data_IF_688155075079
#
_entry.id   IF_688155075079
#
_cell.length_a   1.000
_cell.length_b   1.000
_cell.length_c   1.000
_cell.angle_alpha   90.00
_cell.angle_beta   90.00
_cell.angle_gamma   90.00
#
_symmetry.space_group_name_H-M   'P 1'
#
loop_
_entity.id
_entity.type
_entity.pdbx_description
1 polymer ?
#
# COMPACT_ATOMS: atom_id res chain seq x y z
N UNK A 1 -23.87 -18.80 31.09
CA UNK A 1 -23.58 -20.00 30.51
C UNK A 1 -24.12 -19.85 28.51
N UNK A 2 -24.86 -19.70 28.29
CA UNK A 2 -25.18 -19.70 27.18
C UNK A 2 -24.48 -19.00 25.35
N UNK A 3 -24.16 -17.99 25.84
CA UNK A 3 -23.35 -16.95 25.55
C UNK A 3 -21.58 -17.26 25.26
N UNK A 4 -21.21 -17.95 26.35
CA UNK A 4 -19.71 -18.30 26.05
C UNK A 4 -19.33 -19.55 25.26
N UNK A 5 -20.63 -20.32 25.51
CA UNK A 5 -20.62 -21.42 24.57
C UNK A 5 -20.76 -21.29 23.01
N UNK A 6 -22.06 -19.87 22.26
CA UNK A 6 -22.01 -20.09 21.28
C UNK A 6 -20.40 -18.76 20.90
N UNK A 7 -20.03 -18.35 21.85
CA UNK A 7 -18.80 -17.37 21.58
C UNK A 7 -17.57 -18.33 20.76
N UNK A 8 -17.23 -19.88 21.68
CA UNK A 8 -16.57 -20.97 21.38
C UNK A 8 -16.63 -21.27 19.82
N UNK A 9 -18.11 -21.97 19.82
CA UNK A 9 -18.42 -22.41 18.63
C UNK A 9 -17.90 -21.41 16.90
N UNK A 10 -17.90 -20.10 17.81
CA UNK A 10 -17.84 -19.44 16.15
C UNK A 10 -16.10 -18.97 16.40
N UNK A 11 -15.09 -18.74 17.71
CA UNK A 11 -14.43 -18.35 17.88
C UNK A 11 -13.42 -19.50 17.04
N UNK A 12 -13.23 -20.88 16.95
CA UNK A 12 -12.37 -21.85 16.04
C UNK A 12 -12.87 -21.64 15.05
N UNK A 13 -13.76 -21.36 14.20
CA UNK A 13 -13.98 -20.81 12.76
C UNK A 13 -13.57 -19.71 12.52
N UNK A 14 -13.38 -18.75 13.63
CA UNK A 14 -13.00 -17.57 13.33
C UNK A 14 -11.27 -17.70 13.08
N UNK A 15 -10.58 -18.34 13.98
CA UNK A 15 -8.93 -17.99 13.36
C UNK A 15 -8.87 -19.17 12.28
N UNK A 16 -9.56 -20.46 12.02
CA UNK A 16 -9.61 -20.85 10.37
C UNK A 16 -9.78 -19.66 9.93
N UNK A 17 -10.75 -19.27 9.33
CA UNK A 17 -11.55 -18.44 8.54
C UNK A 17 -10.28 -16.67 8.32
N UNK A 18 -9.66 -17.03 9.58
CA UNK A 18 -8.74 -15.03 9.34
C UNK A 18 -7.38 -16.43 9.08
N UNK A 19 -7.11 -17.54 9.31
CA UNK A 19 -5.61 -18.17 9.07
C UNK A 19 -6.12 -18.42 7.23
N UNK A 20 -6.75 -19.06 7.04
CA UNK A 20 -7.50 -19.51 5.48
C UNK A 20 -7.39 -18.34 4.44
N UNK A 21 -7.68 -16.82 4.82
CA UNK A 21 -8.10 -15.67 4.40
C UNK A 21 -6.26 -15.41 3.75
N UNK A 22 -5.75 -15.44 5.59
CA UNK A 22 -4.46 -14.76 5.42
C UNK A 22 -3.60 -15.50 4.54
N UNK A 23 -3.62 -16.90 4.21
CA UNK A 23 -2.38 -18.14 3.66
C UNK A 23 -3.32 -17.72 2.20
N UNK A 24 -4.08 -17.21 1.65
CA UNK A 24 -4.24 -17.38 0.71
C UNK A 24 -4.17 -15.85 -0.15
N UNK A 25 -3.87 -14.69 0.62
CA UNK A 25 -3.48 -13.19 0.40
C UNK A 25 -1.88 -13.70 0.28
N UNK A 26 -1.80 -14.35 1.13
CA UNK A 26 -0.29 -14.66 1.29
C UNK A 26 0.20 -14.98 -0.32
N UNK A 27 -0.12 -15.75 -0.87
CA UNK A 27 -0.12 -16.81 -1.71
C UNK A 27 -0.71 -15.86 -2.72
N UNK A 28 -1.22 -15.15 -3.29
CA UNK A 28 -1.51 -14.24 -4.31
C UNK A 28 -0.27 -13.13 -4.16
N UNK A 29 0.19 -12.50 -3.11
CA UNK A 29 1.44 -11.90 -2.99
C UNK A 29 2.50 -12.24 -3.66
N UNK A 30 2.88 -13.86 -3.34
CA UNK A 30 3.92 -14.74 -4.00
C UNK A 30 3.69 -14.65 -5.51
N UNK A 31 2.82 -15.16 -6.14
CA UNK A 31 2.35 -14.78 -7.32
C UNK A 31 2.57 -14.07 -7.77
N UNK A 32 1.92 -13.34 -7.55
CA UNK A 32 1.84 -11.86 -8.20
C UNK A 32 3.54 -11.12 -8.44
N UNK A 33 4.60 -11.38 -7.25
CA UNK A 33 5.89 -11.66 -7.23
C UNK A 33 6.66 -12.16 -7.48
N UNK A 34 6.79 -13.42 -8.08
CA UNK A 34 6.88 -15.05 -8.48
C UNK A 34 8.12 -14.48 -9.43
N UNK A 35 7.61 -13.90 -10.82
CA UNK A 35 8.63 -13.39 -11.67
C UNK A 35 9.82 -12.55 -11.37
N UNK A 36 9.89 -11.48 -10.56
CA UNK A 36 10.55 -11.05 -10.21
C UNK A 36 11.49 -11.58 -9.11
N UNK A 37 11.06 -11.94 -7.99
CA UNK A 37 11.89 -13.03 -7.29
C UNK A 37 12.69 -13.94 -7.72
N UNK A 38 12.36 -14.74 -9.06
CA UNK A 38 12.83 -15.81 -9.67
C UNK A 38 14.31 -15.10 -10.64
N UNK A 39 13.97 -14.16 -11.50
CA UNK A 39 14.65 -13.64 -11.80
C UNK A 39 15.67 -12.63 -11.56
N UNK A 40 15.65 -12.11 -10.16
CA UNK A 40 16.84 -11.58 -9.29
C UNK A 40 17.53 -12.30 -8.26
N UNK A 41 16.97 -14.08 -8.34
CA UNK A 41 17.88 -14.66 -7.55
C UNK A 41 17.62 -14.70 -6.04
N UNK A 42 16.29 -14.09 -5.68
CA UNK A 42 15.75 -13.66 -4.40
C UNK A 42 16.18 -14.93 -3.17
N UNK A 43 16.34 -14.70 -1.85
CA UNK A 43 16.85 -15.81 -1.04
C UNK A 43 15.26 -15.94 -0.21
N UNK A 44 15.48 -17.01 0.27
CA UNK A 44 14.24 -17.64 0.78
C UNK A 44 13.71 -16.82 2.00
N UNK A 45 14.77 -16.36 2.58
CA UNK A 45 14.45 -15.56 3.94
C UNK A 45 14.28 -14.00 3.30
N UNK A 46 14.74 -13.24 2.58
CA UNK A 46 14.08 -12.38 1.84
C UNK A 46 12.83 -12.33 1.66
N UNK A 47 12.44 -13.37 0.62
CA UNK A 47 11.17 -13.77 0.36
C UNK A 47 10.42 -13.81 1.83
N UNK A 48 10.51 -14.57 2.78
CA UNK A 48 9.53 -14.51 3.94
C UNK A 48 10.11 -13.18 4.75
N UNK A 49 10.33 -12.46 4.55
CA UNK A 49 10.46 -10.80 5.10
C UNK A 49 9.33 -10.38 4.51
N UNK A 50 9.52 -10.57 3.27
CA UNK A 50 8.14 -9.56 2.30
C UNK A 50 6.78 -9.98 2.71
N UNK A 51 6.56 -11.62 2.78
CA UNK A 51 5.38 -11.59 3.47
C UNK A 51 5.19 -11.38 4.94
N UNK A 52 6.32 -11.15 5.60
CA UNK A 52 6.07 -10.79 7.34
C UNK A 52 5.86 -9.62 6.93
N UNK A 53 6.23 -8.46 6.30
CA UNK A 53 6.00 -7.37 6.28
C UNK A 53 4.81 -6.59 5.81
N UNK A 54 4.07 -7.74 4.93
CA UNK A 54 2.87 -7.43 4.57
C UNK A 54 1.46 -8.17 5.29
N UNK A 55 2.17 -9.01 6.13
CA UNK A 55 1.02 -9.51 7.32
C UNK A 55 0.59 -8.46 8.13
N UNK A 56 0.62 -7.44 8.03
CA UNK A 56 -0.53 -6.10 8.95
C UNK A 56 -1.74 -5.70 7.26
N UNK A 57 -1.07 -5.99 6.43
CA UNK A 57 -2.04 -5.15 5.51
C UNK A 57 -2.99 -6.29 5.01
N UNK A 58 -2.46 -7.67 5.02
CA UNK A 58 -2.70 -8.89 4.91
C UNK A 58 -4.24 -9.60 6.20
N UNK A 59 -3.87 -8.60 7.57
CA UNK A 59 -4.61 -9.18 8.17
C UNK A 59 -6.02 -8.01 8.31
N UNK A 60 -5.40 -6.69 8.11
CA UNK A 60 -6.78 -5.77 7.55
C UNK A 60 -7.63 -6.73 7.25
N UNK A 61 -7.51 -7.34 6.04
CA UNK A 61 -8.79 -7.82 4.98
C UNK A 61 -9.08 -9.39 5.47
N UNK A 62 -8.12 -9.81 6.38
CA UNK A 62 -8.49 -11.41 6.85
C UNK A 62 -9.29 -11.63 8.10
N UNK A 63 -8.98 -9.97 8.80
CA UNK A 63 -9.88 -10.02 10.03
C UNK A 63 -11.20 -10.10 9.46
N UNK A 64 -11.73 -8.98 9.27
CA UNK A 64 -13.67 -9.16 8.61
C UNK A 64 -13.72 -9.89 8.43
N UNK A 65 -13.51 -10.49 7.12
CA UNK A 65 -13.44 -11.65 6.15
C UNK A 65 -13.50 -12.98 7.22
N UNK A 66 -12.38 -13.28 7.84
CA UNK A 66 -12.78 -14.78 8.94
C UNK A 66 -13.64 -14.75 9.81
N UNK A 67 -14.28 -13.15 10.64
CA UNK A 67 -15.50 -13.05 11.44
C UNK A 67 -16.96 -13.08 10.35
N UNK A 68 -17.10 -12.62 8.99
CA UNK A 68 -18.06 -13.49 8.33
C UNK A 68 -18.39 -14.75 7.77
N UNK A 69 -17.03 -15.39 7.78
CA UNK A 69 -16.76 -16.63 7.44
C UNK A 69 -17.24 -17.70 8.89
N UNK A 70 -16.69 -17.58 10.18
CA UNK A 70 -16.95 -17.67 11.39
C UNK A 70 -18.55 -17.68 11.97
N UNK A 71 -18.88 -16.59 11.69
CA UNK A 71 -20.35 -16.31 11.89
C UNK A 71 -21.33 -17.12 11.03
N UNK A 72 -21.05 -17.60 10.17
CA UNK A 72 -21.74 -18.39 8.48
C UNK A 72 -21.40 -19.76 9.39
N UNK A 73 -20.46 -20.38 9.26
CA UNK A 73 -20.23 -21.63 9.64
C UNK A 73 -20.58 -22.21 11.15
N UNK A 74 -20.26 -20.98 12.57
CA UNK A 74 -20.72 -21.28 13.61
C UNK A 74 -22.17 -21.31 13.41
N UNK A 75 -23.08 -20.72 13.45
CA UNK A 75 -24.96 -20.74 12.88
C UNK A 75 -25.15 -21.87 12.20
N UNK A 76 -24.79 -21.99 11.07
CA UNK A 76 -25.05 -23.32 10.05
C UNK A 76 -24.80 -24.34 11.51
N UNK A 77 -23.71 -24.59 11.94
CA UNK A 77 -23.02 -25.53 13.18
C UNK A 77 -24.73 -25.91 13.77
N UNK A 78 -25.00 -24.35 14.88
CA UNK A 78 -25.88 -24.38 15.72
C UNK A 78 -27.22 -24.89 15.06
N UNK A 79 -27.74 -24.59 13.84
CA UNK A 79 -28.92 -24.62 13.02
C UNK A 79 -28.82 -26.75 12.94
N UNK A 80 -27.85 -26.99 12.63
CA UNK A 80 -28.02 -28.36 11.89
C UNK A 80 -28.07 -29.21 13.23
N UNK A 81 -27.45 -28.92 14.45
CA UNK A 81 -27.57 -29.46 15.49
C UNK A 81 -28.97 -29.35 16.47
N UNK A 82 -29.96 -28.35 15.99
CA UNK A 82 -31.06 -28.18 15.64
C UNK A 82 -31.18 -27.42 17.16
N UNK A 83 -30.07 -26.81 17.85
CA UNK A 83 -29.54 -26.35 19.47
C UNK A 83 -30.20 -25.24 19.18
N UNK A 84 -30.06 -24.27 18.36
CA UNK A 84 -30.83 -22.87 18.04
C UNK A 84 -32.41 -23.14 18.24
N UNK A 85 -33.18 -23.74 17.63
CA UNK A 85 -34.59 -24.44 18.14
C UNK A 85 -34.92 -24.48 19.20
N UNK A 86 -34.25 -25.75 19.67
CA UNK A 86 -34.15 -25.87 21.54
C UNK A 86 -34.20 -24.89 22.23
N UNK A 87 -32.71 -23.56 21.92
CA UNK A 87 -32.79 -22.47 22.87
C UNK A 87 -33.94 -21.43 22.23
N UNK A 88 -34.73 -21.37 21.36
CA UNK A 88 -36.14 -20.49 21.72
C UNK A 88 -37.28 -21.74 22.14
N UNK A 89 -37.51 -22.75 22.05
CA UNK A 89 -38.42 -23.60 22.64
C UNK A 89 -38.39 -23.01 23.95
N UNK A 90 -36.88 -23.37 24.12
CA UNK A 90 -36.84 -22.54 26.22
C UNK A 90 -36.60 -20.71 26.31
N UNK A 91 -37.54 -20.21 25.40
CA UNK A 91 -37.65 -18.91 25.33
C UNK A 91 -36.53 -17.58 25.74
N UNK A 92 -35.23 -18.70 25.06
CA UNK A 92 -34.33 -17.57 24.99
C UNK A 92 -34.51 -16.82 23.88
N UNK A 93 -34.51 -15.37 23.92
CA UNK A 93 -34.33 -14.19 22.98
C UNK A 93 -33.52 -14.07 21.94
N UNK A 94 -33.41 -14.03 20.77
CA UNK A 94 -32.36 -14.28 19.73
C UNK A 94 -31.62 -12.71 20.12
N UNK A 95 -32.14 -12.08 20.17
CA UNK A 95 -31.08 -11.20 21.07
C UNK A 95 -30.01 -10.96 21.80
N UNK A 96 -30.05 -12.71 22.85
CA UNK A 96 -29.39 -12.96 23.66
C UNK A 96 -28.27 -13.57 23.09
N UNK A 97 -28.74 -14.58 22.20
CA UNK A 97 -27.12 -15.50 21.42
C UNK A 97 -26.46 -14.90 20.31
N UNK A 98 -27.50 -13.21 19.66
CA UNK A 98 -26.39 -12.03 18.88
C UNK A 98 -25.61 -11.57 20.08
N UNK A 99 -25.96 -11.06 21.07
CA UNK A 99 -24.65 -10.21 21.90
C UNK A 99 -23.25 -10.69 21.93
N UNK A 100 -23.17 -12.18 22.50
CA UNK A 100 -21.56 -12.86 22.23
C UNK A 100 -21.05 -12.17 20.42
N UNK A 101 -21.66 -12.59 19.81
CA UNK A 101 -20.76 -11.85 18.79
C UNK A 101 -21.18 -11.00 18.07
N UNK A 102 -21.86 -10.10 18.52
CA UNK A 102 -21.47 -8.53 18.63
C UNK A 102 -20.35 -7.94 19.16
N UNK A 103 -20.30 -8.29 20.83
CA UNK A 103 -18.96 -7.90 21.15
C UNK A 103 -17.78 -8.46 20.67
N UNK A 104 -17.88 -9.68 20.39
CA UNK A 104 -16.62 -10.52 19.22
C UNK A 104 -16.13 -9.75 17.59
N UNK A 105 -17.71 -9.32 17.13
CA UNK A 105 -17.34 -8.19 16.21
C UNK A 105 -16.52 -6.83 16.63
N UNK A 106 -17.04 -6.40 18.08
CA UNK A 106 -16.56 -5.02 18.43
C UNK A 106 -15.11 -4.94 18.47
N UNK A 107 -14.73 -6.33 19.70
CA UNK A 107 -12.97 -6.78 19.91
C UNK A 107 -12.34 -6.70 18.77
N UNK A 108 -12.81 -7.41 17.18
CA UNK A 108 -12.25 -7.84 16.26
C UNK A 108 -12.15 -6.59 15.43
N UNK A 109 -12.97 -5.87 15.22
CA UNK A 109 -12.85 -4.26 14.96
C UNK A 109 -12.18 -3.51 15.44
N UNK A 110 -11.82 -3.04 16.36
CA UNK A 110 -10.86 -2.52 17.38
C UNK A 110 -9.53 -3.14 17.19
N UNK A 111 -9.49 -3.99 17.02
CA UNK A 111 -8.18 -4.81 16.80
C UNK A 111 -7.56 -4.64 15.56
N UNK A 112 -8.69 -4.64 14.71
CA UNK A 112 -8.07 -4.24 13.21
C UNK A 112 -8.11 -3.00 13.20
N UNK A 113 -8.91 -1.77 13.92
CA UNK A 113 -8.20 -0.62 13.84
C UNK A 113 -7.15 -0.01 13.94
N UNK A 114 -6.37 -0.63 15.47
CA UNK A 114 -5.37 -0.64 15.98
C UNK A 114 -4.36 -0.68 14.82
N UNK A 115 -4.66 -1.81 13.99
CA UNK A 115 -3.60 -2.00 13.14
C UNK A 115 -3.76 -1.71 11.95
N UNK A 116 -4.53 -0.79 11.67
CA UNK A 116 -4.78 -0.21 10.46
C UNK A 116 -4.13 1.19 11.01
N UNK A 117 -4.61 1.85 11.94
CA UNK A 117 -3.48 3.02 12.66
C UNK A 117 -2.15 2.94 13.08
N UNK A 118 -1.30 1.41 13.41
CA UNK A 118 -0.15 1.54 14.14
C UNK A 118 0.93 0.56 13.12
N UNK A 119 -0.16 -0.50 13.01
CA UNK A 119 0.95 -1.53 12.56
C UNK A 119 1.20 -1.32 11.00
N UNK A 120 0.00 -1.22 10.25
CA UNK A 120 0.31 -0.94 8.67
C UNK A 120 1.22 -0.05 8.11
N UNK A 121 1.12 1.13 8.42
CA UNK A 121 2.17 2.34 8.42
C UNK A 121 3.72 1.60 8.51
N UNK A 122 3.85 1.13 9.41
CA UNK A 122 5.18 0.70 9.89
C UNK A 122 6.01 -0.35 9.44
N UNK A 123 5.02 -1.31 8.89
CA UNK A 123 5.13 -2.44 8.34
C UNK A 123 5.26 -2.46 6.76
N UNK A 124 4.71 -1.60 5.96
CA UNK A 124 4.42 -1.12 4.61
C UNK A 124 5.81 -0.22 4.45
N UNK A 125 6.10 0.95 5.14
CA UNK A 125 7.65 1.16 5.20
C UNK A 125 8.71 0.22 5.00
N UNK A 126 8.61 -1.08 5.81
CA UNK A 126 9.57 -1.93 5.96
C UNK A 126 9.54 -2.69 4.80
N UNK A 127 8.36 -3.03 4.22
CA UNK A 127 8.04 -3.59 3.01
C UNK A 127 8.69 -3.28 1.88
N UNK A 128 8.58 -1.64 1.76
CA UNK A 128 8.76 -0.99 0.50
C UNK A 128 10.40 -0.93 0.73
N UNK A 129 10.81 -0.65 1.58
CA UNK A 129 12.72 -0.43 1.44
C UNK A 129 12.90 -2.15 1.36
N UNK A 130 12.49 -3.32 1.48
CA UNK A 130 13.05 -4.21 1.15
C UNK A 130 12.76 -4.79 -0.25
N UNK A 131 11.62 -4.48 -1.15
CA UNK A 131 11.50 -4.32 -2.13
C UNK A 131 12.04 -3.70 -2.91
N UNK A 132 12.13 -2.52 -2.97
CA UNK A 132 13.06 -1.50 -3.05
C UNK A 132 14.84 -1.80 -2.93
N UNK A 133 14.94 -2.75 -2.11
CA UNK A 133 16.57 -3.19 -2.44
C UNK A 133 16.47 -4.62 -3.16
N UNK A 134 15.73 -5.09 -3.42
CA UNK A 134 15.09 -6.31 -4.55
C UNK A 134 15.41 -5.72 -5.61
N UNK A 135 15.03 -4.76 -5.88
CA UNK A 135 14.26 -4.41 -7.87
C UNK A 135 15.63 -3.59 -7.68
N UNK A 136 16.54 -3.09 -6.95
CA UNK A 136 17.20 -2.22 -7.27
C UNK A 136 18.50 -2.14 -6.90
N UNK A 137 18.95 -3.12 -6.16
CA UNK A 137 20.20 -3.86 -5.45
C UNK A 137 20.50 -3.39 -4.28
N UNK A 138 21.66 -3.69 -3.37
CA UNK A 138 22.41 -2.98 -1.99
C UNK A 138 22.21 -1.73 -2.18
N UNK A 139 22.69 -0.29 -3.45
CA UNK A 139 22.83 0.97 -3.37
C UNK A 139 21.29 1.90 -3.74
N UNK A 140 19.88 0.74 -3.10
CA UNK A 140 18.66 0.94 -3.70
C UNK A 140 18.26 1.81 -2.17
N UNK A 141 19.12 2.28 -1.15
CA UNK A 141 18.55 3.72 -0.45
C UNK A 141 19.21 4.87 -1.21
N UNK A 142 19.87 4.30 -2.45
CA UNK A 142 20.16 5.62 -3.65
C UNK A 142 19.70 4.74 -5.13
N UNK A 143 18.91 3.98 -4.72
CA UNK A 143 18.45 3.18 -6.04
C UNK A 143 17.64 3.99 -7.34
N UNK A 144 18.27 3.52 -8.51
CA UNK A 144 18.51 4.20 -9.59
C UNK A 144 16.76 3.94 -9.89
N UNK A 145 15.94 5.24 -10.05
CA UNK A 145 14.46 4.57 -10.86
C UNK A 145 14.43 4.93 -11.94
N UNK A 146 13.95 3.48 -12.31
CA UNK A 146 13.61 3.39 -13.67
C UNK A 146 12.33 3.83 -14.31
N UNK A 147 12.27 5.01 -15.49
CA UNK A 147 10.96 5.34 -15.86
C UNK A 147 9.72 6.01 -15.45
N UNK A 148 10.75 7.15 -14.48
CA UNK A 148 9.69 7.64 -13.95
C UNK A 148 8.72 9.11 -15.03
N UNK A 149 7.47 8.95 -14.58
CA UNK A 149 6.40 10.06 -15.01
C UNK A 149 5.79 10.62 -13.85
N UNK A 150 6.11 12.01 -13.97
CA UNK A 150 5.45 13.21 -13.54
C UNK A 150 5.07 13.92 -14.13
N UNK A 151 3.75 14.58 -13.78
CA UNK A 151 2.87 15.11 -14.21
C UNK A 151 1.94 16.43 -13.41
N UNK A 152 2.93 17.48 -12.97
CA UNK A 152 2.55 18.40 -11.60
C UNK A 152 1.64 19.21 -12.70
N UNK A 153 0.52 19.51 -12.24
CA UNK A 153 -0.45 20.24 -12.81
C UNK A 153 0.05 21.81 -13.13
N UNK A 154 -0.17 21.80 -14.52
CA UNK A 154 0.12 23.21 -15.42
C UNK A 154 1.71 23.59 -15.64
N UNK A 155 2.22 21.99 -15.19
CA UNK A 155 3.79 22.14 -15.86
C UNK A 155 4.02 21.51 -16.93
N UNK A 156 3.10 20.43 -17.60
CA UNK A 156 3.40 19.37 -18.86
C UNK A 156 3.49 18.03 -17.98
N UNK A 157 4.18 17.20 -18.75
CA UNK A 157 4.43 15.82 -18.53
C UNK A 157 6.25 15.98 -18.09
N UNK A 158 6.40 14.93 -17.57
CA UNK A 158 7.84 15.03 -16.95
C UNK A 158 8.48 13.81 -16.97
N UNK A 159 9.35 13.03 -17.47
CA UNK A 159 9.39 11.62 -17.84
C UNK A 159 11.02 11.85 -18.08
N UNK A 160 11.74 10.37 -17.04
CA UNK A 160 13.37 10.24 -16.66
C UNK A 160 13.20 8.93 -16.59
N UNK A 161 14.09 8.14 -18.20
CA UNK A 161 14.18 6.50 -17.87
C UNK A 161 15.22 6.36 -16.79
N UNK A 162 15.99 6.99 -16.22
CA UNK A 162 16.47 6.83 -14.99
C UNK A 162 16.86 7.99 -13.92
N UNK A 163 16.22 7.84 -12.84
CA UNK A 163 16.76 8.83 -11.80
C UNK A 163 17.70 8.53 -10.62
N UNK A 164 18.78 9.15 -10.39
CA UNK A 164 19.88 8.68 -9.43
C UNK A 164 19.62 9.42 -8.46
N UNK A 165 19.08 9.24 -6.98
CA UNK A 165 19.32 10.20 -5.92
C UNK A 165 20.46 9.87 -5.35
N UNK A 166 21.07 11.91 -5.42
CA UNK A 166 22.01 11.44 -4.50
C UNK A 166 21.74 12.82 -3.94
N UNK A 167 23.17 13.20 -2.76
CA UNK A 167 22.46 14.19 -1.91
C UNK A 167 22.14 15.57 -1.80
N UNK A 168 23.06 15.96 -3.09
CA UNK A 168 23.09 17.51 -3.16
C UNK A 168 22.16 17.45 -4.76
N UNK A 169 21.13 16.63 -5.17
CA UNK A 169 20.40 16.76 -5.72
C UNK A 169 19.98 14.76 -6.57
N UNK A 170 19.37 14.89 -7.73
CA UNK A 170 18.98 13.94 -8.17
C UNK A 170 19.35 14.17 -9.57
N UNK A 171 20.26 13.09 -10.16
CA UNK A 171 21.06 12.88 -11.40
C UNK A 171 20.17 12.32 -12.01
N UNK A 172 19.42 12.54 -13.12
CA UNK A 172 18.48 12.27 -14.40
C UNK A 172 18.95 11.74 -15.54
N UNK A 173 18.79 10.44 -16.30
CA UNK A 173 19.31 10.66 -17.81
C UNK A 173 18.27 9.79 -18.26
N UNK A 174 18.14 10.10 -19.66
CA UNK A 174 17.15 10.02 -20.61
C UNK A 174 15.70 10.74 -20.20
N UNK A 175 15.98 11.94 -20.34
CA UNK A 175 14.82 12.92 -19.67
C UNK A 175 14.42 13.28 -21.06
N UNK A 176 13.05 13.21 -21.32
CA UNK A 176 12.12 14.41 -21.89
C UNK A 176 11.05 15.17 -21.29
N UNK A 177 10.39 15.83 -21.19
CA UNK A 177 9.90 17.03 -20.99
C UNK A 177 8.91 17.64 -22.07
N UNK A 178 7.50 17.60 -21.65
CA UNK A 178 6.43 17.82 -22.91
C UNK A 178 5.93 18.92 -21.99
N UNK A 179 5.87 20.21 -22.31
CA UNK A 179 5.52 21.62 -21.75
C UNK A 179 3.28 21.69 -22.07
N UNK A 180 3.45 22.52 -21.59
CA UNK A 180 1.24 22.78 -21.77
C UNK A 180 1.34 23.19 -23.58
N UNK A 181 2.88 23.90 -23.60
CA UNK A 181 2.37 24.41 -25.11
C UNK A 181 3.05 23.10 -26.31
N UNK A 182 3.11 22.34 -25.69
CA UNK A 182 3.41 21.10 -26.63
C UNK A 182 4.68 21.14 -27.07
N UNK A 183 5.78 22.13 -26.43
CA UNK A 183 7.33 21.83 -27.01
C UNK A 183 7.83 20.64 -26.02
N UNK A 184 8.69 19.68 -26.85
CA UNK A 184 9.40 19.02 -26.38
C UNK A 184 10.92 18.86 -25.69
N UNK A 185 11.22 19.13 -24.26
CA UNK A 185 12.56 19.05 -24.25
C UNK A 185 13.46 17.66 -24.41
N UNK A 186 14.12 17.28 -24.71
CA UNK A 186 15.12 16.19 -24.85
C UNK A 186 16.45 16.12 -24.17
N UNK A 187 17.20 15.43 -22.95
CA UNK A 187 18.34 15.57 -22.94
C UNK A 187 18.76 14.19 -22.27
N UNK A 188 20.05 13.73 -22.64
CA UNK A 188 21.08 12.65 -21.80
C UNK A 188 20.88 12.28 -20.80
N UNK A 189 21.40 13.67 -20.56
CA UNK A 189 21.86 13.63 -19.16
C UNK A 189 21.03 15.21 -18.60
N UNK A 190 20.23 15.50 -17.00
CA UNK A 190 19.83 16.33 -16.25
C UNK A 190 19.89 16.05 -14.61
N UNK A 191 19.98 17.38 -14.25
CA UNK A 191 19.98 17.32 -12.67
C UNK A 191 18.71 17.89 -12.02
N UNK A 192 18.26 17.56 -11.40
CA UNK A 192 17.03 17.32 -10.30
C UNK A 192 17.58 18.36 -9.12
N UNK A 193 17.10 19.29 -9.14
CA UNK A 193 17.24 20.07 -7.64
C UNK A 193 16.35 20.60 -7.00
N UNK A 194 16.45 22.03 -6.11
CA UNK A 194 15.31 22.55 -5.73
C UNK A 194 14.35 23.64 -6.53
N UNK A 195 15.86 24.18 -7.15
CA UNK A 195 14.96 24.96 -8.42
C UNK A 195 14.11 24.32 -9.95
N UNK A 196 14.23 23.29 -9.88
CA UNK A 196 13.57 22.47 -10.95
C UNK A 196 14.54 21.08 -11.54
N UNK A 197 14.17 21.06 -12.89
CA UNK A 197 14.76 19.90 -13.38
C UNK A 197 16.06 20.56 -14.46
N UNK A 198 17.72 20.80 -14.25
CA UNK A 198 18.55 21.46 -14.84
C UNK A 198 19.03 20.53 -16.22
N UNK A 199 18.34 20.78 -17.42
CA UNK A 199 18.94 19.98 -18.45
C UNK A 199 19.45 20.89 -19.50
N UNK A 200 20.43 19.91 -19.88
CA UNK A 200 21.19 20.48 -21.49
C UNK A 200 20.67 19.52 -22.71
N UNK A 201 20.29 19.92 -23.61
CA UNK A 201 20.20 19.23 -24.45
C UNK A 201 19.30 19.91 -25.88
N UNK A 202 18.09 19.39 -26.27
CA UNK A 202 17.52 20.07 -27.21
C UNK A 202 16.28 20.38 -27.15
N UNK A 203 15.11 21.40 -27.73
CA UNK A 203 14.21 21.68 -27.42
C UNK A 203 13.23 21.67 -29.13
N UNK A 204 12.22 20.67 -28.86
CA UNK A 204 11.72 20.78 -30.45
C UNK A 204 10.23 21.57 -30.60
N UNK A 205 10.47 22.11 -31.33
CA UNK A 205 8.86 23.06 -31.12
C UNK A 205 8.44 22.92 -32.65
N UNK A 206 7.18 22.28 -32.86
CA UNK A 206 6.98 21.88 -34.34
C UNK A 206 7.67 21.22 -34.97
N UNK A 207 8.26 21.42 -36.56
CA UNK A 207 9.43 20.94 -36.63
C UNK A 207 10.79 21.67 -36.77
N UNK A 208 11.14 22.59 -35.67
CA UNK A 208 12.34 23.22 -35.54
C UNK A 208 12.60 22.12 -33.89
N UNK A 209 14.35 22.24 -34.17
CA UNK A 209 15.28 21.49 -32.84
C UNK A 209 15.76 22.37 -33.07
N UNK A 210 15.98 23.39 -31.14
CA UNK A 210 17.07 23.50 -31.44
C UNK A 210 18.07 23.32 -30.15
N UNK A 211 19.35 23.90 -29.61
CA UNK A 211 19.78 23.44 -28.57
C UNK A 211 19.24 24.11 -27.44
N UNK A 212 18.98 23.40 -26.41
CA UNK A 212 18.38 24.38 -25.22
C UNK A 212 19.60 24.01 -23.90
N UNK A 213 20.09 25.22 -23.16
CA UNK A 213 20.67 24.67 -21.70
C UNK A 213 19.72 25.59 -20.96
N UNK A 214 19.27 24.74 -19.64
CA UNK A 214 18.21 25.80 -18.82
C UNK A 214 17.75 25.14 -17.79
N UNK A 215 16.96 25.62 -16.32
CA UNK A 215 16.18 25.11 -15.72
C UNK A 215 14.73 25.22 -16.13
N UNK A 216 14.36 23.40 -15.94
CA UNK A 216 12.85 23.80 -16.39
C UNK A 216 12.03 23.44 -14.87
N UNK A 217 11.14 24.46 -14.36
CA UNK A 217 10.54 24.57 -13.32
C UNK A 217 9.62 23.36 -12.78
N UNK A 218 10.04 22.85 -11.74
CA UNK A 218 9.50 21.47 -10.98
C UNK A 218 9.21 21.67 -9.66
N UNK A 219 8.03 21.29 -8.81
CA UNK A 219 7.36 21.62 -8.03
C UNK A 219 8.81 20.94 -6.67
N UNK A 220 9.09 21.55 -5.60
CA UNK A 220 9.57 20.39 -5.05
C UNK A 220 9.23 19.37 -4.14
N UNK A 221 7.85 19.66 -4.26
CA UNK A 221 6.95 18.64 -3.32
C UNK A 221 7.26 17.25 -4.06
N UNK A 222 7.78 17.32 -5.40
CA UNK A 222 7.56 15.58 -6.10
C UNK A 222 8.91 15.11 -5.36
N UNK A 223 8.92 14.53 -4.53
CA UNK A 223 10.22 13.54 -4.08
C UNK A 223 9.96 12.37 -4.54
N UNK A 224 11.44 12.05 -5.35
CA UNK A 224 11.60 10.46 -5.63
C UNK A 224 11.30 9.35 -4.97
N UNK A 225 11.14 9.49 -3.37
CA UNK A 225 10.45 8.79 -2.83
C UNK A 225 9.23 8.24 -2.34
N UNK A 226 8.80 9.59 -2.73
CA UNK A 226 7.33 9.50 -2.46
C UNK A 226 6.24 8.43 -3.75
N UNK A 227 6.66 8.20 -4.83
CA UNK A 227 6.48 8.01 -6.32
C UNK A 227 6.70 6.04 -5.86
N UNK A 228 7.17 5.57 -5.19
CA UNK A 228 8.05 4.08 -5.24
C UNK A 228 6.90 2.54 -4.61
N UNK A 229 5.99 3.55 -3.99
CA UNK A 229 5.12 2.53 -3.02
C UNK A 229 3.14 2.93 -2.91
N UNK A 230 3.23 3.72 -3.04
CA UNK A 230 1.69 3.55 -2.76
C UNK A 230 1.37 4.48 -3.69
N UNK A 231 0.05 3.71 -4.54
CA UNK A 231 -0.85 4.25 -5.23
C UNK A 231 -1.80 5.52 -4.73
N UNK A 232 -1.63 5.64 -3.32
CA UNK A 232 -2.41 6.51 -2.47
C UNK A 232 -1.02 7.04 -1.71
N UNK A 233 -0.73 8.79 -1.27
CA UNK A 233 0.19 9.09 -0.86
C UNK A 233 -0.40 8.61 0.95
N UNK A 234 -1.66 8.71 1.14
CA UNK A 234 -1.95 8.57 2.31
C UNK A 234 -2.14 6.91 3.18
N UNK A 235 -2.00 6.17 1.90
CA UNK A 235 -2.06 4.57 2.39
C UNK A 235 -0.71 4.19 3.37
N UNK A 236 0.35 4.75 3.29
CA UNK A 236 1.17 4.98 4.58
C UNK A 236 1.58 5.78 5.64
N UNK A 237 0.47 6.65 5.91
CA UNK A 237 1.00 7.81 6.21
C UNK A 237 -0.14 7.17 7.89
N UNK A 238 0.96 7.51 9.07
CA UNK A 238 0.04 7.38 10.61
C UNK A 238 -0.82 8.34 10.76
N UNK A 239 -2.22 7.61 11.28
CA UNK A 239 -3.24 8.18 11.66
C UNK A 239 -3.31 9.98 12.14
N UNK A 240 -2.12 9.73 13.17
CA UNK A 240 -1.69 11.40 13.69
C UNK A 240 -1.14 12.80 12.86
N UNK A 241 -0.58 11.96 11.87
CA UNK A 241 0.02 13.06 10.74
C UNK A 241 -1.00 13.09 10.09
N UNK A 242 -2.44 12.17 9.49
CA UNK A 242 -3.08 12.19 8.56
C UNK A 242 -4.08 13.60 9.16
N UNK A 243 -4.19 13.59 10.10
CA UNK A 243 -5.08 14.30 10.91
C UNK A 243 -4.99 15.55 11.32
N UNK A 244 -3.19 16.05 11.47
CA UNK A 244 -2.38 17.03 11.36
C UNK A 244 -2.73 17.70 9.96
N UNK A 245 -2.41 16.79 8.40
CA UNK A 245 -2.78 17.69 7.25
C UNK A 245 -4.32 17.81 6.96
N UNK A 246 -4.93 16.84 7.53
CA UNK A 246 -6.61 17.32 7.35
C UNK A 246 -6.85 18.55 7.80
N UNK A 247 -6.12 19.61 8.70
CA UNK A 247 -6.71 20.72 9.14
C UNK A 247 -5.99 21.58 8.16
N UNK A 248 -4.69 21.46 7.15
CA UNK A 248 -4.13 22.45 6.27
C UNK A 248 -4.83 22.04 5.12
N UNK A 249 -4.83 20.98 4.57
CA UNK A 249 -5.10 20.53 3.11
C UNK A 249 -6.56 19.72 3.05
N UNK A 250 -7.11 20.45 2.06
CA UNK A 250 -8.66 19.61 2.18
C UNK A 250 -8.88 18.03 1.65
N UNK A 251 -7.93 17.75 0.77
CA UNK A 251 -7.86 16.87 0.50
C UNK A 251 -7.28 15.57 1.00
N UNK A 252 -6.95 15.83 2.43
CA UNK A 252 -6.68 14.93 3.39
C UNK A 252 -7.61 14.56 4.00
N UNK A 253 -8.91 14.93 4.05
CA UNK A 253 -10.13 15.03 4.95
C UNK A 253 -10.77 13.65 4.58
N UNK A 254 -10.65 13.51 3.05
CA UNK A 254 -11.56 11.91 2.64
C UNK A 254 -10.59 11.03 2.06
N UNK A 255 -9.53 10.61 2.80
CA UNK A 255 -8.98 10.00 2.78
C UNK A 255 -8.72 9.11 4.73
#
# INVERSE_FOLDING_TARGET
>A
MLGRYVLREVLVPYLVGVFLFAALLAFDLLSSLSGVLLSRGVGAREVGLLVLYRLPWTLSLALPLGLVFAVLVGLAGLIRRSELKAAYAAGVPPLALLRPLVLLALAVSLLNLLNLAELRPRSQEAYDRLLGRILYGEGGASGVLRRQVYAPPGLGVYFAEEVYPEPEGNRLRGVRVVDERGRVYSAEEGLWDEEGWRLKGYVVEGEEVRPFEGVLPFPARFRPKESLGSRDPYDSTPLEELWARAQVEPEARFA
#
